data_IF_284542129115
#
_entry.id   IF_284542129115
#
_cell.length_a   1.000
_cell.length_b   1.000
_cell.length_c   1.000
_cell.angle_alpha   90.00
_cell.angle_beta   90.00
_cell.angle_gamma   90.00
#
_symmetry.space_group_name_H-M   'P 1'
#
loop_
_entity.id
_entity.type
_entity.pdbx_description
1 polymer ?
#
# COMPACT_ATOMS: atom_id res chain seq x y z
N UNK A 1 -8.48 -30.27 34.58
CA UNK A 1 -9.16 -30.66 33.23
C UNK A 1 -9.07 -28.93 32.45
N UNK A 2 -8.32 -28.25 32.74
CA UNK A 2 -6.78 -27.99 31.59
C UNK A 2 -7.27 -28.21 30.80
N UNK A 3 -7.45 -27.67 29.76
CA UNK A 3 -6.30 -26.72 28.66
C UNK A 3 -6.76 -25.32 28.39
N UNK A 4 -6.08 -24.39 29.20
CA UNK A 4 -4.96 -23.67 28.44
C UNK A 4 -5.31 -22.96 27.28
N UNK A 5 -5.41 -22.21 27.33
CA UNK A 5 -4.69 -20.36 27.24
C UNK A 5 -3.98 -20.49 25.43
N UNK A 6 -4.19 -19.27 25.37
CA UNK A 6 -3.51 -18.56 24.30
C UNK A 6 -3.47 -18.97 23.21
N UNK A 7 -4.81 -18.89 22.15
CA UNK A 7 -4.69 -18.31 20.88
C UNK A 7 -3.85 -17.34 20.56
N UNK A 8 -3.01 -16.59 20.78
CA UNK A 8 -2.21 -15.74 20.54
C UNK A 8 -2.69 -14.77 19.73
N UNK A 9 -2.99 -13.82 20.13
CA UNK A 9 -2.13 -12.29 19.68
C UNK A 9 -1.47 -12.53 18.42
N UNK A 10 -1.75 -12.84 17.25
CA UNK A 10 -1.18 -12.82 16.09
C UNK A 10 -0.81 -11.08 15.93
N UNK A 11 0.84 -11.09 15.65
CA UNK A 11 1.49 -9.65 15.40
C UNK A 11 0.88 -9.51 13.46
N UNK A 12 0.04 -8.83 13.58
CA UNK A 12 -0.47 -8.47 12.16
C UNK A 12 0.67 -8.28 11.83
N UNK A 13 0.85 -8.77 10.49
CA UNK A 13 1.88 -8.77 9.39
C UNK A 13 1.43 -7.94 8.60
N UNK A 14 1.47 -6.92 8.61
CA UNK A 14 1.01 -5.51 7.31
C UNK A 14 1.09 -5.89 5.94
N UNK A 15 0.05 -6.67 5.49
CA UNK A 15 0.42 -6.95 3.84
C UNK A 15 0.40 -5.53 3.60
N UNK A 16 1.62 -4.99 2.84
CA UNK A 16 1.53 -3.63 2.23
C UNK A 16 1.16 -3.43 0.80
N UNK A 17 1.25 -4.33 0.43
CA UNK A 17 0.54 -4.45 -1.10
C UNK A 17 -1.04 -4.51 -0.89
N UNK A 18 -1.61 -5.58 -0.38
CA UNK A 18 -3.52 -5.24 0.03
C UNK A 18 -3.60 -3.93 0.46
N UNK A 19 -2.79 -3.46 1.61
CA UNK A 19 -2.78 -2.23 1.70
C UNK A 19 -2.73 -0.92 0.82
N UNK A 20 -2.12 -0.99 0.26
CA UNK A 20 -1.63 -0.05 -1.26
C UNK A 20 -3.01 0.04 -2.14
N UNK A 21 -3.24 -1.43 -2.25
CA UNK A 21 -4.19 -1.92 -3.30
C UNK A 21 -5.99 -1.47 -2.77
N UNK A 22 -6.01 -1.55 -1.35
CA UNK A 22 -7.31 -0.60 -1.43
C UNK A 22 -7.21 0.86 -0.96
N UNK A 23 -5.97 1.59 -0.70
CA UNK A 23 -5.55 2.78 -1.17
C UNK A 23 -6.13 3.46 -1.95
N UNK A 24 -5.24 2.90 -3.37
CA UNK A 24 -5.91 2.97 -4.46
C UNK A 24 -6.91 2.96 -5.04
N UNK A 25 -7.81 1.98 -4.58
CA UNK A 25 -9.06 1.93 -5.01
C UNK A 25 -9.81 2.71 -4.44
N UNK A 26 -9.75 2.98 -3.02
CA UNK A 26 -10.39 4.46 -2.81
C UNK A 26 -10.20 5.48 -3.42
N UNK A 27 -9.21 5.96 -3.63
CA UNK A 27 -8.36 7.17 -4.45
C UNK A 27 -9.45 7.37 -5.50
N UNK A 28 -9.30 6.21 -6.36
CA UNK A 28 -10.16 5.85 -7.76
C UNK A 28 -11.42 5.79 -7.70
N UNK A 29 -12.16 5.65 -6.56
CA UNK A 29 -13.50 5.46 -6.40
C UNK A 29 -14.02 3.91 -6.88
N UNK A 30 -13.19 2.74 -7.05
CA UNK A 30 -13.41 1.48 -7.81
C UNK A 30 -13.33 0.61 -6.89
N UNK A 31 -13.81 -0.41 -7.66
CA UNK A 31 -13.89 -1.72 -6.69
C UNK A 31 -12.14 -2.38 -6.79
N UNK A 32 -11.74 -2.96 -5.36
CA UNK A 32 -10.47 -3.23 -5.37
C UNK A 32 -10.13 -4.79 -6.40
N UNK A 33 -10.81 -5.11 -6.61
CA UNK A 33 -10.62 -6.46 -7.41
C UNK A 33 -10.15 -6.08 -9.09
N UNK A 34 -10.52 -4.53 -9.20
CA UNK A 34 -10.40 -4.14 -10.21
C UNK A 34 -8.98 -3.44 -10.63
N UNK A 35 -7.91 -3.45 -8.94
CA UNK A 35 -6.64 -3.19 -8.66
C UNK A 35 -5.73 -4.15 -9.02
N UNK A 36 -4.95 -4.62 -10.23
CA UNK A 36 -4.03 -5.18 -10.59
C UNK A 36 -2.57 -4.13 -10.23
N UNK A 37 -1.86 -5.29 -9.00
CA UNK A 37 -0.62 -5.11 -8.68
C UNK A 37 0.72 -4.82 -9.81
N UNK A 38 0.36 -5.37 -10.65
CA UNK A 38 1.38 -5.02 -11.59
C UNK A 38 0.75 -3.98 -12.82
N UNK A 39 -0.26 -3.29 -12.60
CA UNK A 39 -1.46 -2.77 -13.44
C UNK A 39 -0.21 -1.43 -13.17
N UNK A 40 0.48 -0.98 -13.97
CA UNK A 40 0.67 0.72 -14.35
C UNK A 40 0.08 1.85 -13.49
N UNK A 41 0.18 2.38 -12.90
CA UNK A 41 -0.85 3.40 -11.74
C UNK A 41 -1.42 4.26 -12.80
N UNK A 42 -0.80 4.89 -13.45
CA UNK A 42 -1.42 5.75 -14.50
C UNK A 42 -2.32 4.90 -15.79
N UNK A 43 -1.93 4.10 -16.10
CA UNK A 43 -3.06 2.98 -16.72
C UNK A 43 -4.61 2.47 -15.56
N UNK A 44 -4.09 2.68 -14.34
CA UNK A 44 -5.69 2.37 -13.37
C UNK A 44 -6.82 3.84 -13.85
N UNK A 45 -5.59 5.27 -14.04
CA UNK A 45 -6.66 6.52 -13.93
C UNK A 45 -6.30 7.27 -12.65
N UNK A 46 -5.09 6.92 -12.40
CA UNK A 46 -4.33 7.72 -11.18
C UNK A 46 -3.50 9.25 -11.90
N UNK A 47 -4.00 10.22 -11.78
CA UNK A 47 -3.71 11.28 -11.97
C UNK A 47 -2.93 11.94 -10.91
N UNK A 48 -2.19 13.58 -11.40
CA UNK A 48 -1.71 14.29 -10.42
C UNK A 48 -2.09 14.18 -8.93
N UNK A 49 -2.92 14.40 -8.93
CA UNK A 49 -3.61 14.49 -7.30
C UNK A 49 -3.87 13.53 -6.86
N UNK A 50 -4.37 12.46 -7.76
CA UNK A 50 -5.07 11.13 -6.97
C UNK A 50 -3.25 10.68 -6.65
N UNK A 51 -1.65 11.13 -7.47
CA UNK A 51 -0.83 10.66 -7.00
C UNK A 51 -0.19 11.19 -5.39
N UNK A 52 -0.34 12.99 -5.79
CA UNK A 52 -0.32 13.02 -4.49
C UNK A 52 -0.75 12.27 -3.03
N UNK A 53 -2.10 12.16 -3.34
CA UNK A 53 -3.20 11.70 -2.40
C UNK A 53 -2.40 10.33 -1.81
N UNK A 54 -2.45 9.57 -2.54
CA UNK A 54 -1.23 8.12 -2.35
C UNK A 54 -0.21 8.71 -1.90
N UNK A 55 1.00 9.34 -1.74
CA UNK A 55 2.00 9.91 -1.05
C UNK A 55 1.51 10.48 -0.31
N UNK A 56 0.64 10.82 0.28
CA UNK A 56 0.16 11.45 1.64
C UNK A 56 -0.41 10.38 2.65
N UNK A 57 -0.93 9.36 1.91
CA UNK A 57 -2.07 8.06 2.62
C UNK A 57 -0.80 6.98 2.92
N UNK A 58 0.55 6.81 1.81
CA UNK A 58 1.37 5.83 2.02
C UNK A 58 2.06 6.72 3.79
N UNK A 59 2.62 7.98 3.82
CA UNK A 59 3.40 8.51 5.02
C UNK A 59 2.65 7.96 6.31
N UNK A 60 1.22 8.14 6.21
CA UNK A 60 -0.09 8.13 7.34
C UNK A 60 0.12 6.84 7.38
N UNK A 61 0.02 6.19 6.95
CA UNK A 61 -0.69 4.07 7.04
C UNK A 61 0.53 3.46 7.73
N UNK A 62 2.05 3.82 6.96
CA UNK A 62 3.18 3.28 7.49
C UNK A 62 3.98 3.93 7.85
N UNK A 63 3.63 5.30 8.61
CA UNK A 63 4.47 6.26 9.09
C UNK A 63 5.51 6.26 9.13
N UNK A 64 6.00 5.96 7.60
CA UNK A 64 7.50 6.73 7.21
C UNK A 64 7.45 8.02 6.53
N UNK A 65 8.52 8.06 6.13
CA UNK A 65 9.07 9.81 5.05
C UNK A 65 9.34 9.54 4.14
N UNK A 66 8.57 10.04 2.83
CA UNK A 66 9.04 9.13 1.72
C UNK A 66 10.38 9.69 1.07
N UNK A 67 10.27 10.94 1.39
CA UNK A 67 11.51 11.80 1.26
C UNK A 67 13.11 10.99 1.60
N UNK A 68 12.90 10.94 3.04
CA UNK A 68 14.01 10.15 3.57
C UNK A 68 14.13 8.38 3.24
N UNK A 69 13.01 7.78 2.02
CA UNK A 69 13.34 6.68 1.56
C UNK A 69 14.15 6.43 0.46
N UNK A 70 14.50 7.40 -0.57
CA UNK A 70 15.23 7.14 -1.41
C UNK A 70 14.56 6.67 -2.82
N UNK A 71 13.41 6.77 -2.35
CA UNK A 71 12.17 6.19 -3.61
C UNK A 71 12.67 7.15 -4.73
N UNK A 72 12.49 6.47 -5.98
CA UNK A 72 12.57 6.97 -7.38
C UNK A 72 11.00 6.95 -7.83
N UNK A 73 10.94 7.50 -9.39
CA UNK A 73 9.87 7.62 -10.16
C UNK A 73 9.52 6.53 -10.52
N UNK A 74 10.41 5.24 -10.72
CA UNK A 74 10.35 4.05 -11.00
C UNK A 74 9.79 3.34 -10.24
N UNK A 75 9.80 3.36 -8.62
CA UNK A 75 9.32 2.91 -8.08
C UNK A 75 7.49 2.39 -7.43
N UNK A 76 6.92 3.82 -8.24
CA UNK A 76 5.85 4.14 -7.91
C UNK A 76 4.96 3.93 -9.77
N UNK A 77 5.61 2.98 -10.45
CA UNK A 77 5.29 2.57 -11.76
C UNK A 77 3.91 1.87 -11.39
N UNK A 78 3.88 0.49 -10.40
CA UNK A 78 2.77 -0.23 -9.92
C UNK A 78 3.35 -0.24 -8.28
N UNK A 79 1.42 -0.87 -7.96
CA UNK A 79 1.65 -0.81 -6.61
C UNK A 79 2.85 -2.19 -5.81
N UNK A 80 2.97 -3.27 -6.60
CA UNK A 80 3.84 -3.99 -6.64
C UNK A 80 5.40 -3.58 -6.40
N UNK A 81 5.90 -2.90 -6.99
CA UNK A 81 7.17 -2.07 -7.39
C UNK A 81 7.24 -1.26 -6.07
N UNK A 82 5.98 -0.71 -5.41
CA UNK A 82 6.07 0.50 -4.14
C UNK A 82 5.76 -0.19 -3.35
N UNK A 83 5.26 -1.50 -2.60
CA UNK A 83 5.22 -2.37 -2.01
C UNK A 83 6.71 -2.40 -1.73
N UNK A 84 7.19 -3.29 -2.37
CA UNK A 84 8.30 -3.92 -2.33
C UNK A 84 10.11 -2.92 -1.85
N UNK A 85 9.65 -1.77 -1.53
CA UNK A 85 10.35 -0.57 -1.50
C UNK A 85 10.03 -0.22 0.13
N UNK A 86 8.83 -0.16 0.53
CA UNK A 86 8.33 -0.03 1.65
C UNK A 86 9.28 -1.02 2.59
N UNK A 87 9.70 -0.52 3.64
CA UNK A 87 9.95 -1.74 4.55
C UNK A 87 10.15 -0.97 5.94
N UNK A 88 9.04 -1.86 7.15
CA UNK A 88 8.59 -1.41 8.25
C UNK A 88 9.51 -2.37 8.96
#
# INVERSE_FOLDING_TARGET
MEIDKEKKMDKETINIEETLIKEVAAILSIDKGSVGPEVPLHELGLDSLGFVELLVVIEKTFRIRLMDSGLTRNDFKTIRSLASKIRL
#
